data_IF_605832459064
#
_entry.id   IF_605832459064
#
_cell.length_a   1.000
_cell.length_b   1.000
_cell.length_c   1.000
_cell.angle_alpha   90.00
_cell.angle_beta   90.00
_cell.angle_gamma   90.00
#
_symmetry.space_group_name_H-M   'P 1'
#
loop_
_entity.id
_entity.type
_entity.pdbx_description
1 polymer ?
#
# COMPACT_ATOMS: atom_id res chain seq x y z
N UNK A 1 14.05 20.17 -7.22
CA UNK A 1 13.74 18.68 -8.11
C UNK A 1 12.53 17.88 -7.04
N UNK A 2 11.63 17.70 -7.61
CA UNK A 2 10.48 16.98 -6.97
C UNK A 2 11.10 15.73 -6.68
N UNK A 3 11.30 15.07 -5.71
CA UNK A 3 11.11 13.72 -5.77
C UNK A 3 9.73 13.16 -4.99
N UNK A 4 9.56 11.90 -5.86
CA UNK A 4 8.59 11.40 -4.89
C UNK A 4 8.86 10.01 -4.65
N UNK A 5 8.74 9.68 -3.37
CA UNK A 5 8.98 8.49 -2.53
C UNK A 5 7.76 7.96 -2.11
N UNK A 6 8.13 6.58 -2.42
CA UNK A 6 6.89 5.62 -1.79
C UNK A 6 7.33 3.63 -1.13
N UNK A 7 6.76 4.03 -0.74
CA UNK A 7 7.15 2.45 -0.44
C UNK A 7 7.15 1.33 -0.89
N UNK A 8 5.86 1.05 -1.81
CA UNK A 8 6.24 0.60 -3.12
C UNK A 8 6.28 0.91 -4.57
N UNK A 9 5.82 2.37 -4.68
CA UNK A 9 6.27 2.89 -5.98
C UNK A 9 6.25 4.33 -5.77
N UNK A 10 7.37 4.96 -6.45
CA UNK A 10 7.28 6.69 -6.45
C UNK A 10 6.64 7.06 -7.51
N UNK A 11 6.20 6.95 -7.86
CA UNK A 11 4.93 7.61 -8.78
C UNK A 11 4.53 6.22 -9.93
N UNK A 12 2.76 6.74 -10.13
CA UNK A 12 1.92 6.17 -10.29
C UNK A 12 1.53 7.04 -11.88
N UNK A 13 1.63 6.56 -12.82
CA UNK A 13 1.72 7.31 -13.99
C UNK A 13 -0.32 7.06 -14.20
N UNK A 14 -1.05 8.18 -14.70
CA UNK A 14 -1.92 8.13 -15.03
C UNK A 14 -2.64 6.87 -16.19
N UNK A 15 -3.60 6.31 -15.67
CA UNK A 15 -4.77 4.78 -16.51
C UNK A 15 -5.23 5.64 -17.55
N UNK A 16 -5.09 4.61 -18.69
CA UNK A 16 -6.13 5.62 -19.89
C UNK A 16 -7.08 6.00 -19.47
N UNK A 17 -8.28 6.80 -20.67
CA UNK A 17 -9.34 7.56 -19.98
C UNK A 17 -10.01 6.49 -20.07
N UNK A 18 -10.86 6.57 -19.06
CA UNK A 18 -12.31 5.62 -19.01
C UNK A 18 -12.13 4.90 -17.55
N UNK A 19 -13.43 5.17 -17.06
CA UNK A 19 -13.84 4.58 -15.33
C UNK A 19 -13.22 3.07 -14.86
N UNK A 20 -13.02 2.42 -16.14
CA UNK A 20 -12.48 1.21 -15.52
C UNK A 20 -11.42 0.62 -16.30
N UNK A 21 -10.63 1.84 -16.64
CA UNK A 21 -8.98 1.36 -17.07
C UNK A 21 -8.07 0.70 -15.55
N UNK A 22 -7.84 -0.58 -16.35
CA UNK A 22 -6.95 -1.41 -15.62
C UNK A 22 -5.64 -1.16 -15.40
N UNK A 23 -5.18 -0.36 -17.07
CA UNK A 23 -3.81 -0.48 -17.21
C UNK A 23 -2.96 0.41 -15.42
N UNK A 24 -3.17 0.74 -15.01
CA UNK A 24 -2.34 1.36 -13.75
C UNK A 24 -2.84 1.20 -12.51
N UNK A 25 -2.41 0.13 -11.40
CA UNK A 25 -2.82 -0.83 -10.76
C UNK A 25 -1.69 -1.07 -9.79
N UNK A 26 -2.25 -0.43 -8.42
CA UNK A 26 -1.43 -1.11 -7.42
C UNK A 26 -2.33 -1.93 -6.71
N UNK A 27 -1.53 -3.29 -6.43
CA UNK A 27 -3.00 -4.28 -5.45
C UNK A 27 -2.00 -5.07 -4.67
N UNK A 28 -2.53 -5.54 -3.68
CA UNK A 28 -2.16 -7.08 -2.96
C UNK A 28 -0.70 -6.29 -2.22
N UNK A 29 -0.20 -5.60 -2.12
CA UNK A 29 1.20 -4.46 -1.96
C UNK A 29 1.10 -4.63 0.13
N UNK A 30 2.05 -4.89 0.41
CA UNK A 30 2.39 -4.56 2.01
C UNK A 30 4.14 -3.80 1.99
N UNK A 31 3.97 -2.81 2.91
CA UNK A 31 4.99 -1.76 2.79
C UNK A 31 5.51 -1.92 4.75
N UNK A 32 6.41 -2.41 5.16
CA UNK A 32 7.07 -2.41 6.53
C UNK A 32 8.12 -1.60 6.65
N UNK A 33 8.70 -1.17 5.48
CA UNK A 33 9.58 -0.24 5.82
C UNK A 33 9.39 1.70 6.31
N UNK A 34 10.10 2.01 6.99
CA UNK A 34 10.12 3.56 7.23
C UNK A 34 10.39 4.09 5.89
N UNK A 35 9.57 5.69 5.83
CA UNK A 35 9.45 6.24 4.31
C UNK A 35 9.68 7.45 5.02
N UNK A 36 10.81 8.41 3.64
CA UNK A 36 10.53 9.87 3.97
C UNK A 36 11.34 10.51 5.00
N UNK A 37 12.31 9.71 6.16
CA UNK A 37 12.97 9.50 7.31
C UNK A 37 13.87 10.79 7.07
N UNK A 38 14.54 11.37 6.22
CA UNK A 38 15.53 12.34 5.75
C UNK A 38 15.52 13.01 4.47
N UNK A 39 14.33 12.99 3.99
CA UNK A 39 14.42 13.47 2.35
C UNK A 39 12.68 13.82 2.40
N UNK A 40 12.70 14.75 1.75
CA UNK A 40 11.13 15.22 0.95
C UNK A 40 9.65 14.93 1.88
N UNK A 41 9.21 14.40 1.01
CA UNK A 41 7.60 14.01 1.44
C UNK A 41 7.63 12.54 1.07
N UNK A 42 6.67 11.79 1.18
CA UNK A 42 6.52 10.28 0.87
C UNK A 42 5.20 9.51 1.31
N UNK A 43 4.87 8.86 0.61
CA UNK A 43 3.22 8.15 0.35
C UNK A 43 3.98 6.53 0.93
N UNK A 44 3.36 5.95 2.16
CA UNK A 44 3.70 5.20 2.81
C UNK A 44 3.26 3.35 1.61
N UNK A 45 2.66 3.61 0.73
CA UNK A 45 2.81 2.78 -0.62
C UNK A 45 3.13 3.71 -1.95
N UNK A 46 2.75 4.75 -2.18
CA UNK A 46 2.87 5.51 -3.49
C UNK A 46 2.94 6.98 -3.35
N UNK A 47 4.25 7.47 -3.71
CA UNK A 47 4.53 8.68 -3.62
C UNK A 47 3.75 9.60 -4.32
N UNK A 48 3.21 9.29 -5.47
CA UNK A 48 2.51 10.38 -6.30
C UNK A 48 1.37 9.54 -7.11
N UNK A 49 0.30 9.90 -7.26
CA UNK A 49 -0.37 9.34 -8.06
C UNK A 49 -1.10 10.40 -9.27
N UNK A 50 -1.83 10.05 -10.19
CA UNK A 50 -2.10 10.90 -11.35
C UNK A 50 -3.39 10.30 -11.39
N UNK A 51 -3.94 10.60 -12.89
CA UNK A 51 -5.85 10.73 -12.86
C UNK A 51 -5.65 9.02 -13.06
N UNK A 52 -6.90 8.52 -12.57
CA UNK A 52 -7.23 7.03 -12.82
C UNK A 52 -6.31 6.13 -12.80
N UNK A 53 -5.13 6.32 -11.76
CA UNK A 53 -4.40 5.45 -10.82
C UNK A 53 -5.34 4.73 -10.26
N UNK A 54 -5.41 3.11 -9.78
CA UNK A 54 -5.88 2.27 -8.84
C UNK A 54 -5.09 2.18 -7.67
N UNK A 55 -5.52 1.47 -6.52
CA UNK A 55 -4.85 1.24 -6.05
C UNK A 55 -6.03 -0.27 -4.86
N UNK A 56 -5.52 -1.19 -4.43
CA UNK A 56 -6.55 -1.98 -4.18
C UNK A 56 -6.34 -2.81 -3.13
N UNK A 57 -6.57 -3.06 -2.07
CA UNK A 57 -5.88 -4.06 -0.90
C UNK A 57 -4.32 -3.58 -0.61
N UNK A 58 -4.00 -2.99 0.53
CA UNK A 58 -2.45 -2.48 0.15
C UNK A 58 -2.65 -2.02 2.07
N UNK A 59 -1.78 -2.22 2.43
CA UNK A 59 -1.37 -1.69 3.40
C UNK A 59 0.06 -1.19 3.94
N UNK A 60 0.15 -0.20 4.63
CA UNK A 60 1.21 0.51 5.11
C UNK A 60 1.24 0.25 6.94
N UNK A 61 2.33 -0.79 6.93
CA UNK A 61 3.11 -0.70 8.66
C UNK A 61 3.94 0.28 9.00
N UNK A 62 4.42 0.58 7.78
CA UNK A 62 5.90 1.57 7.78
C UNK A 62 5.71 3.10 8.12
N UNK A 63 6.69 3.31 8.71
CA UNK A 63 5.83 5.00 10.13
C UNK A 63 6.46 5.78 8.33
N UNK A 64 5.80 6.87 8.13
CA UNK A 64 6.11 7.86 7.21
C UNK A 64 6.27 8.93 8.02
N UNK A 65 7.64 9.80 7.67
CA UNK A 65 8.01 10.94 8.52
C UNK A 65 7.75 12.33 8.07
N UNK A 66 7.07 12.20 6.89
CA UNK A 66 6.89 13.44 6.47
C UNK A 66 6.06 12.91 5.15
N UNK A 67 4.77 13.07 4.84
CA UNK A 67 3.48 12.63 3.62
C UNK A 67 2.80 11.76 4.33
N UNK A 68 1.83 11.37 3.57
CA UNK A 68 0.68 10.81 3.76
C UNK A 68 1.07 9.36 4.17
N UNK A 69 0.01 8.40 4.93
CA UNK A 69 0.21 7.34 5.30
C UNK A 69 0.12 6.09 4.31
N UNK A 70 -0.54 6.90 3.11
CA UNK A 70 -0.56 5.74 1.48
C UNK A 70 -0.32 6.21 0.64
N UNK A 71 -0.76 7.39 0.25
CA UNK A 71 -0.33 8.21 -0.97
C UNK A 71 -0.10 9.43 -0.33
N UNK A 72 0.71 10.35 -0.84
CA UNK A 72 1.06 11.83 -0.26
C UNK A 72 0.92 12.71 -1.36
N UNK A 73 1.25 12.66 -2.64
CA UNK A 73 1.19 13.65 -3.56
C UNK A 73 -0.40 13.13 -4.39
N UNK A 74 -1.12 13.96 -4.62
CA UNK A 74 -2.50 13.69 -5.46
C UNK A 74 -2.56 14.91 -6.38
N UNK A 75 -3.05 14.70 -7.56
CA UNK A 75 -3.12 15.37 -8.85
C UNK A 75 -5.05 15.65 -8.53
N UNK A 76 -5.04 16.82 -8.49
CA UNK A 76 -6.24 17.45 -8.13
C UNK A 76 -7.84 16.78 -8.57
N UNK A 77 -7.38 16.45 -9.89
CA UNK A 77 -8.46 15.60 -10.57
C UNK A 77 -8.44 14.36 -10.70
N UNK A 78 -8.04 13.27 -9.79
CA UNK A 78 -8.08 12.53 -9.46
C UNK A 78 -9.22 11.32 -9.16
N UNK A 79 -10.13 11.10 -10.30
CA UNK A 79 -11.21 10.16 -9.49
C UNK A 79 -9.93 9.15 -9.11
N UNK A 80 -9.45 8.59 -8.06
CA UNK A 80 -9.12 7.29 -8.20
C UNK A 80 -10.03 6.22 -7.93
N UNK A 81 -10.06 5.28 -8.32
CA UNK A 81 -10.69 3.87 -8.28
C UNK A 81 -9.85 3.43 -6.77
N UNK A 82 -10.15 3.80 -5.08
CA UNK A 82 -9.67 3.26 -4.12
C UNK A 82 -10.06 2.47 -3.18
N UNK A 83 -9.47 0.94 -3.14
CA UNK A 83 -10.75 0.16 -2.34
C UNK A 83 -9.98 -1.07 -1.29
N UNK A 84 -10.43 -0.40 -0.06
CA UNK A 84 -9.69 -1.72 0.90
C UNK A 84 -8.15 -1.36 0.98
N UNK A 85 -7.68 -0.10 1.68
CA UNK A 85 -6.62 0.31 1.84
C UNK A 85 -6.16 1.04 3.10
N UNK A 86 -5.59 0.36 3.65
CA UNK A 86 -5.41 0.40 5.32
C UNK A 86 -3.44 0.70 5.29
N UNK A 87 -3.81 1.61 7.06
CA UNK A 87 -2.58 1.49 7.59
C UNK A 87 -2.71 1.89 8.74
N UNK A 88 -1.75 1.64 9.72
CA UNK A 88 -1.56 1.40 11.03
C UNK A 88 -1.16 2.60 11.66
N UNK A 89 -2.29 2.77 12.71
CA UNK A 89 -2.43 4.31 12.97
C UNK A 89 -0.95 5.13 13.45
N UNK A 90 0.35 4.61 13.96
CA UNK A 90 1.13 5.15 14.64
C UNK A 90 2.17 5.36 13.35
N UNK A 91 1.60 5.04 11.54
CA UNK A 91 2.09 5.41 10.54
C UNK A 91 2.22 6.67 10.12
N UNK A 92 1.05 6.90 10.62
CA UNK A 92 0.81 8.70 9.80
C UNK A 92 -0.76 8.98 9.73
N UNK A 93 -1.23 9.75 9.04
CA UNK A 93 -2.71 9.68 8.65
C UNK A 93 -2.75 10.05 6.89
N UNK A 94 -4.00 9.65 6.40
CA UNK A 94 -4.65 9.51 5.28
C UNK A 94 -6.17 9.61 4.92
N UNK A 95 -6.45 10.44 4.14
CA UNK A 95 -7.85 10.23 3.98
C UNK A 95 -8.38 9.47 3.21
N UNK A 96 -7.15 8.72 2.44
CA UNK A 96 -7.73 7.69 1.18
C UNK A 96 -7.55 6.39 1.90
N UNK A 97 -7.56 6.02 3.16
CA UNK A 97 -7.86 4.51 4.13
C UNK A 97 -8.20 4.57 5.22
N UNK A 98 -8.41 3.64 5.47
CA UNK A 98 -8.08 3.11 7.06
C UNK A 98 -7.40 2.59 8.22
N UNK A 99 -7.63 3.67 9.18
CA UNK A 99 -6.29 3.69 10.43
C UNK A 99 -6.92 2.19 11.13
N UNK A 100 -5.86 1.13 11.33
CA UNK A 100 -5.31 0.32 12.45
C UNK A 100 -4.89 0.28 13.92
N UNK A 101 -5.25 -0.38 14.22
CA UNK A 101 -4.34 -0.02 15.65
C UNK A 101 -3.59 -1.39 15.40
N UNK A 102 -2.38 -1.73 16.66
CA UNK A 102 -1.25 -2.60 16.39
C UNK A 102 -2.59 -3.91 17.55
N UNK A 103 -3.28 -3.32 18.06
CA UNK A 103 -4.07 -4.74 19.23
C UNK A 103 -5.51 -5.30 17.56
N UNK A 104 -5.65 -4.58 16.81
CA UNK A 104 -6.29 -5.15 15.41
C UNK A 104 -5.30 -5.57 14.16
N UNK A 105 -4.26 -5.40 14.41
CA UNK A 105 -3.63 -5.73 13.30
C UNK A 105 -3.44 -7.65 12.56
N UNK A 106 -3.62 -8.39 13.78
CA UNK A 106 -3.65 -9.81 13.79
C UNK A 106 -5.14 -10.25 13.96
N UNK A 107 -5.68 -9.47 13.35
CA UNK A 107 -7.61 -9.89 13.32
C UNK A 107 -7.75 -9.78 11.44
N UNK A 108 -8.34 -11.00 11.17
CA UNK A 108 -8.47 -11.17 9.33
C UNK A 108 -10.11 -9.97 9.49
N UNK A 109 -10.70 -9.73 10.07
CA UNK A 109 -11.83 -9.01 9.62
C UNK A 109 -11.10 -7.60 10.66
N UNK A 110 -9.93 -7.47 10.41
CA UNK A 110 -9.77 -5.63 10.59
C UNK A 110 -9.39 -5.06 8.76
N UNK A 111 -9.17 -6.31 8.15
CA UNK A 111 -8.86 -6.38 6.27
C UNK A 111 -9.82 -6.49 5.68
N UNK A 112 -11.17 -5.68 5.52
CA UNK A 112 -12.37 -6.14 4.76
C UNK A 112 -11.89 -6.59 3.06
N UNK A 113 -12.36 -7.00 2.29
CA UNK A 113 -11.91 -7.22 1.15
C UNK A 113 -10.91 -7.98 0.43
N UNK A 114 -9.85 -8.24 1.81
CA UNK A 114 -8.46 -8.98 1.10
C UNK A 114 -8.85 -10.75 1.58
N UNK A 115 -8.26 -11.41 0.13
CA UNK A 115 -8.39 -12.80 0.16
C UNK A 115 -7.12 -13.60 1.14
N UNK A 116 -7.54 -14.15 2.35
CA UNK A 116 -6.57 -14.59 3.36
C UNK A 116 -6.65 -15.84 2.46
N UNK A 117 -7.42 -16.83 1.96
CA UNK A 117 -6.99 -18.12 1.26
C UNK A 117 -6.08 -18.21 0.04
N UNK A 118 -6.09 -17.34 -0.30
CA UNK A 118 -4.77 -17.58 -1.70
C UNK A 118 -4.13 -16.44 -1.83
N UNK A 119 -4.34 -15.40 -1.58
CA UNK A 119 -3.33 -13.96 -1.55
C UNK A 119 -2.47 -13.83 0.16
N UNK A 120 -3.74 -13.32 0.48
CA UNK A 120 -2.86 -13.42 1.98
C UNK A 120 -3.07 -14.16 3.06
N UNK A 121 -1.68 -14.13 3.86
CA UNK A 121 -1.75 -14.76 5.32
C UNK A 121 -1.77 -14.67 6.57
N UNK A 122 -2.88 -14.46 7.40
CA UNK A 122 -2.92 -13.86 9.24
C UNK A 122 -3.31 -14.83 9.55
N UNK A 123 -2.85 -16.46 10.20
CA UNK A 123 -3.03 -17.76 10.56
C UNK A 123 -2.81 -17.38 12.36
N UNK A 124 -3.49 -18.33 13.21
CA UNK A 124 -3.48 -18.26 14.47
C UNK A 124 -2.11 -18.02 14.96
N UNK A 125 -1.40 -16.55 16.04
CA UNK A 125 -0.51 -16.41 16.60
C UNK A 125 0.66 -15.58 15.67
N UNK A 126 0.46 -15.41 14.18
CA UNK A 126 0.52 -14.67 13.55
C UNK A 126 0.44 -13.15 13.66
N UNK A 127 1.11 -12.35 13.52
CA UNK A 127 1.13 -10.80 14.81
C UNK A 127 0.13 -9.53 13.49
N UNK A 128 0.25 -10.18 11.84
CA UNK A 128 0.04 -9.29 11.18
C UNK A 128 0.16 -9.53 9.90
N UNK A 129 -0.66 -9.06 8.55
CA UNK A 129 -0.52 -10.04 7.72
C UNK A 129 0.68 -9.84 6.70
N UNK A 130 0.89 -10.98 6.01
CA UNK A 130 2.05 -11.43 4.76
C UNK A 130 1.45 -11.70 3.68
N UNK A 131 1.99 -11.57 2.75
CA UNK A 131 1.71 -11.71 1.60
C UNK A 131 2.02 -13.79 1.27
N UNK A 132 1.22 -14.82 0.79
CA UNK A 132 1.83 -15.57 0.83
C UNK A 132 2.77 -16.35 -0.60
N UNK A 133 2.90 -15.73 -1.22
CA UNK A 133 3.56 -15.49 -2.25
C UNK A 133 4.87 -14.82 -2.28
N UNK A 134 4.77 -13.99 -1.61
CA UNK A 134 6.34 -13.50 -1.19
C UNK A 134 7.82 -13.86 -0.72
N UNK A 135 7.63 -14.92 -0.16
CA UNK A 135 8.25 -16.43 -0.61
C UNK A 135 8.81 -16.29 -1.44
N UNK A 136 10.26 -15.30 -1.72
CA UNK A 136 11.05 -15.93 -2.83
C UNK A 136 11.55 -17.64 -2.46
N UNK A 137 10.81 -18.34 -3.27
CA UNK A 137 11.96 -19.20 -3.67
C UNK A 137 12.46 -19.21 -4.36
N UNK A 138 13.28 -19.44 -3.66
CA UNK A 138 15.04 -19.28 -4.70
C UNK A 138 14.75 -20.74 -4.70
N UNK A 139 14.42 -20.64 -6.43
CA UNK A 139 14.70 -22.07 -6.87
C UNK A 139 16.34 -22.64 -6.51
N UNK A 140 15.98 -23.96 -6.12
CA UNK A 140 17.15 -24.64 -6.03
C UNK A 140 18.01 -24.64 -7.14
N UNK A 141 18.69 -23.73 -7.29
CA UNK A 141 19.21 -23.30 -8.63
C UNK A 141 20.14 -25.17 -9.11
N UNK A 142 19.58 -25.56 -10.20
CA UNK A 142 20.20 -27.04 -10.61
C UNK A 142 21.69 -26.95 -10.08
N UNK A 143 22.18 -27.57 -9.39
CA UNK A 143 23.85 -27.79 -9.46
C UNK A 143 24.03 -28.51 -11.01
#
# INVERSE_FOLDING_TARGET
SNSWVGGILGYQEEGKTGKNDTNSIVKDCVNYGEIAKNIGSGGGIVGRIDNYANQHRCINFGKVYTGDALVDDEKSAAITHQHDLYYLNSSGNDSWGESFTESEQNKQSTFSGFDFNTVWKLDSGESRPTLRQCAFQFATLPN
#
